data_IF_894927767797
#
_entry.id   IF_894927767797
#
_cell.length_a   1.000
_cell.length_b   1.000
_cell.length_c   1.000
_cell.angle_alpha   90.00
_cell.angle_beta   90.00
_cell.angle_gamma   90.00
#
_symmetry.space_group_name_H-M   'P 1'
#
loop_
_entity.id
_entity.type
_entity.pdbx_description
1 polymer ?
#
# COMPACT_ATOMS: atom_id res chain seq x y z
N UNK A 1 -2.67 -16.07 -6.72
CA UNK A 1 -1.39 -15.01 -5.92
C UNK A 1 -1.99 -15.42 -4.35
N UNK A 2 -0.87 -15.57 -3.45
CA UNK A 2 -0.82 -15.21 -2.13
C UNK A 2 -1.20 -13.93 -2.07
N UNK A 3 -2.31 -13.90 -0.91
CA UNK A 3 -2.59 -12.24 -0.33
C UNK A 3 -1.07 -11.89 0.02
N UNK A 4 -0.26 -12.22 0.83
CA UNK A 4 0.86 -11.56 1.64
C UNK A 4 1.54 -13.22 1.85
N UNK A 5 3.15 -12.88 2.20
CA UNK A 5 3.86 -14.00 2.56
C UNK A 5 4.47 -13.19 3.99
N UNK A 6 4.45 -14.22 4.59
CA UNK A 6 5.24 -13.77 5.69
C UNK A 6 6.21 -15.12 6.56
N UNK A 7 7.84 -14.57 6.58
CA UNK A 7 8.60 -15.02 6.93
C UNK A 7 8.84 -14.60 8.31
N UNK A 8 10.28 -15.52 8.91
CA UNK A 8 10.60 -15.43 10.07
C UNK A 8 10.95 -13.86 10.60
N UNK A 9 11.87 -13.23 8.97
CA UNK A 9 12.57 -11.84 9.04
C UNK A 9 11.87 -10.60 8.19
N UNK A 10 11.11 -11.51 7.14
CA UNK A 10 10.42 -10.31 6.08
C UNK A 10 8.92 -10.26 5.75
N UNK A 11 7.79 -9.52 5.86
CA UNK A 11 7.15 -9.45 4.72
C UNK A 11 6.56 -9.19 3.92
N UNK A 12 5.39 -9.78 3.00
CA UNK A 12 5.41 -9.34 1.79
C UNK A 12 3.61 -9.41 1.34
N UNK A 13 3.36 -7.92 0.73
CA UNK A 13 1.70 -7.81 0.34
C UNK A 13 1.97 -6.79 -0.37
N UNK A 14 0.54 -7.03 -0.90
CA UNK A 14 0.15 -6.48 -2.19
C UNK A 14 0.17 -4.78 -2.18
N UNK A 15 -0.36 -4.71 -1.47
CA UNK A 15 -0.81 -3.34 -1.08
C UNK A 15 -0.17 -2.56 0.83
N UNK A 16 -1.44 -3.20 1.64
CA UNK A 16 -0.95 -2.46 2.29
C UNK A 16 -0.85 -3.54 4.06
N UNK A 17 0.11 -4.09 4.67
CA UNK A 17 -0.51 -4.86 5.92
C UNK A 17 -0.52 -4.18 6.96
N UNK A 18 -1.72 -4.65 7.31
CA UNK A 18 -2.93 -4.53 8.18
C UNK A 18 -3.06 -5.46 9.20
N UNK A 19 -3.28 -5.91 10.36
CA UNK A 19 -3.26 -7.08 11.07
C UNK A 19 -4.55 -7.20 11.40
N UNK A 20 -5.54 -6.37 11.67
CA UNK A 20 -6.79 -6.37 11.45
C UNK A 20 -7.85 -7.28 10.75
N UNK A 21 -7.32 -6.49 9.11
CA UNK A 21 -7.42 -7.26 7.94
C UNK A 21 -6.99 -8.56 7.18
N UNK A 22 -6.12 -8.88 8.05
CA UNK A 22 -5.83 -9.96 7.63
C UNK A 22 -6.02 -10.92 8.68
N UNK A 23 -6.40 -10.76 9.90
CA UNK A 23 -7.63 -11.53 10.48
C UNK A 23 -9.13 -11.63 9.98
N UNK A 24 -9.52 -10.67 9.64
CA UNK A 24 -10.43 -10.87 8.95
C UNK A 24 -10.31 -11.43 7.51
N UNK A 25 -9.92 -11.17 6.95
CA UNK A 25 -9.62 -11.80 5.61
C UNK A 25 -8.87 -13.97 5.56
N UNK A 26 -8.74 -14.10 6.74
CA UNK A 26 -8.00 -16.07 7.20
C UNK A 26 -9.09 -16.24 6.70
N UNK A 27 -10.80 -16.77 7.32
CA UNK A 27 -11.55 -17.53 6.87
C UNK A 27 -11.59 -17.69 5.42
N UNK A 28 -11.52 -16.67 4.59
CA UNK A 28 -11.25 -16.49 2.66
C UNK A 28 -10.35 -17.81 2.69
N UNK A 29 -9.33 -17.76 3.15
CA UNK A 29 -8.10 -18.44 2.59
C UNK A 29 -7.95 -19.70 2.97
N UNK A 30 -6.90 -20.41 1.67
CA UNK A 30 -6.51 -21.38 2.08
C UNK A 30 -5.28 -21.34 2.16
N UNK A 31 -4.22 -22.82 2.16
CA UNK A 31 -2.50 -22.67 2.27
C UNK A 31 -2.10 -21.45 1.36
N UNK A 32 -0.97 -21.29 1.63
CA UNK A 32 -0.18 -19.74 1.49
C UNK A 32 -0.86 -18.22 1.29
N UNK A 33 -1.97 -18.47 1.99
CA UNK A 33 -2.67 -17.34 2.19
C UNK A 33 -3.26 -16.93 0.74
N UNK A 34 -3.43 -17.95 -0.18
CA UNK A 34 -4.44 -17.50 -1.58
C UNK A 34 -6.40 -18.24 -1.06
N UNK A 35 -6.60 -17.42 -1.90
CA UNK A 35 -8.40 -17.43 -1.75
C UNK A 35 -8.82 -18.88 -2.05
N UNK A 36 -9.77 -19.67 -1.31
CA UNK A 36 -10.71 -20.22 -2.04
C UNK A 36 -11.31 -19.52 -2.81
N UNK A 37 -12.28 -20.63 -3.88
CA UNK A 37 -13.10 -19.98 -4.43
C UNK A 37 -14.45 -19.07 -4.00
N UNK A 38 -14.74 -19.44 -2.74
CA UNK A 38 -16.20 -18.62 -1.75
C UNK A 38 -15.45 -18.01 -1.52
N UNK A 39 -14.26 -17.85 -0.49
CA UNK A 39 -13.69 -16.55 0.02
C UNK A 39 -13.00 -15.57 -1.31
N UNK A 40 -12.71 -15.56 -2.54
CA UNK A 40 -13.03 -14.73 -3.57
C UNK A 40 -13.79 -14.24 -3.85
N UNK A 41 -15.51 -15.42 -3.47
CA UNK A 41 -16.64 -14.68 -4.11
C UNK A 41 -17.40 -13.22 -2.82
N UNK A 42 -16.88 -13.44 -1.50
CA UNK A 42 -16.58 -12.89 -0.24
C UNK A 42 -15.99 -11.84 -0.31
N UNK A 43 -14.98 -11.99 -1.14
CA UNK A 43 -14.25 -10.90 -0.86
C UNK A 43 -14.50 -9.96 -1.83
N UNK A 44 -15.09 -10.48 -3.14
CA UNK A 44 -15.70 -9.25 -4.12
C UNK A 44 -17.47 -8.91 -3.88
N UNK A 45 -18.00 -9.14 -2.24
CA UNK A 45 -19.56 -9.26 -2.07
C UNK A 45 -19.07 -7.36 -1.23
N UNK A 46 -19.49 -6.43 -1.95
CA UNK A 46 -19.74 -5.44 -1.71
C UNK A 46 -19.74 -5.20 -0.28
N UNK A 47 -19.50 -4.44 0.74
CA UNK A 47 -19.84 -4.10 2.25
C UNK A 47 -19.79 -4.93 2.66
N UNK A 48 -19.34 -6.20 2.58
CA UNK A 48 -19.07 -7.02 3.59
C UNK A 48 -17.56 -6.42 4.39
N UNK A 49 -17.31 -7.24 6.00
CA UNK A 49 -15.89 -7.10 6.23
C UNK A 49 -14.57 -7.59 5.66
N UNK A 50 -15.22 -8.56 5.00
CA UNK A 50 -14.25 -9.57 4.18
C UNK A 50 -13.81 -8.35 2.50
N UNK A 51 -14.69 -7.84 2.63
CA UNK A 51 -14.49 -7.19 0.67
C UNK A 51 -13.48 -5.54 1.56
N UNK A 52 -14.12 -5.29 2.51
CA UNK A 52 -13.34 -4.25 3.46
C UNK A 52 -11.84 -4.46 3.59
N UNK A 53 -11.69 -5.45 4.51
CA UNK A 53 -10.12 -6.59 4.47
C UNK A 53 -9.28 -6.65 2.99
N UNK A 54 -9.95 -7.28 2.12
CA UNK A 54 -9.36 -7.40 0.58
C UNK A 54 -9.29 -6.19 0.19
N UNK A 55 -9.98 -4.99 0.23
CA UNK A 55 -9.77 -3.64 -0.19
C UNK A 55 -8.60 -2.99 0.60
N UNK A 56 -8.36 -2.97 1.74
CA UNK A 56 -6.82 -2.88 2.59
C UNK A 56 -6.01 -3.40 2.03
N UNK A 57 -5.37 -4.75 2.39
CA UNK A 57 -4.73 -5.57 1.76
C UNK A 57 -4.16 -5.48 0.53
N UNK A 58 -4.75 -5.27 -0.40
CA UNK A 58 -5.05 -5.51 -1.93
C UNK A 58 -4.65 -4.15 -2.35
N UNK A 59 -5.59 -3.09 -2.25
CA UNK A 59 -5.68 -1.60 -2.69
C UNK A 59 -4.67 -0.53 -2.06
N UNK A 60 -4.94 -1.27 -0.74
CA UNK A 60 -4.30 0.08 0.46
C UNK A 60 -5.23 0.48 1.24
N UNK A 61 -5.14 1.10 2.23
CA UNK A 61 -6.25 2.49 2.98
C UNK A 61 -6.51 3.18 1.93
N UNK A 62 -7.91 3.25 1.51
CA UNK A 62 -8.49 4.97 1.14
C UNK A 62 -9.44 5.39 2.56
N UNK A 63 -10.01 6.55 2.61
CA UNK A 63 -10.10 7.50 3.47
C UNK A 63 -11.31 8.39 2.85
N UNK A 64 -12.61 8.62 3.27
CA UNK A 64 -13.59 9.67 2.39
C UNK A 64 -12.87 10.98 3.79
N UNK A 65 -12.26 11.79 3.02
CA UNK A 65 -12.15 13.17 3.90
C UNK A 65 -13.56 13.97 4.55
N UNK A 66 -13.17 14.38 5.60
CA UNK A 66 -14.57 15.24 6.43
C UNK A 66 -15.26 16.29 5.43
N UNK A 67 -14.70 16.75 4.52
CA UNK A 67 -15.45 17.86 3.34
C UNK A 67 -16.03 16.94 2.42
N UNK A 68 -17.15 17.86 1.83
CA UNK A 68 -17.50 17.05 0.02
C UNK A 68 -16.64 17.56 -0.50
N UNK A 69 -15.46 18.49 -0.74
CA UNK A 69 -14.65 18.02 -1.65
C UNK A 69 -14.37 17.12 -2.09
N UNK A 70 -14.61 17.47 -3.84
CA UNK A 70 -13.71 16.06 -4.72
C UNK A 70 -12.56 16.56 -5.47
N UNK A 71 -11.70 15.43 -5.91
CA UNK A 71 -10.24 16.09 -6.42
C UNK A 71 -10.33 15.00 -8.23
N UNK A 72 -9.99 15.43 -8.88
CA UNK A 72 -9.30 14.84 -9.78
C UNK A 72 -8.18 13.93 -9.97
N UNK A 73 -8.09 12.84 -10.27
CA UNK A 73 -7.01 11.92 -9.95
C UNK A 73 -6.04 12.17 -11.01
N UNK A 74 -4.38 11.72 -10.74
CA UNK A 74 -3.87 11.84 -12.21
C UNK A 74 -4.62 11.34 -13.69
N UNK A 75 -5.54 10.52 -13.38
CA UNK A 75 -6.03 9.98 -14.58
C UNK A 75 -7.73 10.74 -15.20
N UNK A 76 -7.74 11.74 -14.30
CA UNK A 76 -9.16 12.64 -14.54
C UNK A 76 -9.84 12.16 -13.70
N UNK A 77 -10.24 10.78 -13.02
CA UNK A 77 -11.29 10.69 -12.28
C UNK A 77 -11.81 11.50 -11.10
N UNK A 78 -13.02 12.07 -11.00
CA UNK A 78 -13.30 12.57 -9.80
C UNK A 78 -13.28 11.38 -8.52
N UNK A 79 -12.27 11.83 -7.20
CA UNK A 79 -12.51 10.53 -6.02
C UNK A 79 -12.99 11.65 -4.81
N UNK A 80 -13.53 11.01 -4.25
CA UNK A 80 -13.51 11.41 -3.08
C UNK A 80 -13.12 10.57 -1.40
N UNK A 81 -12.49 9.40 -2.27
CA UNK A 81 -11.65 8.80 -1.21
C UNK A 81 -10.18 9.19 -1.60
N UNK A 82 -9.46 9.48 -0.40
CA UNK A 82 -7.73 9.24 -0.45
C UNK A 82 -7.41 7.86 -0.05
N UNK A 83 -5.95 7.68 -0.95
CA UNK A 83 -5.17 6.62 -0.56
C UNK A 83 -4.26 7.20 0.38
N UNK A 84 -4.18 6.18 1.44
CA UNK A 84 -2.81 6.62 2.36
C UNK A 84 -1.74 6.27 2.52
N UNK A 85 -0.70 6.64 2.67
CA UNK A 85 0.95 6.13 2.93
C UNK A 85 0.90 5.72 4.40
N UNK A 86 0.35 4.85 4.57
CA UNK A 86 0.55 3.96 5.60
C UNK A 86 1.86 3.66 6.62
N UNK A 87 3.02 3.74 5.30
CA UNK A 87 4.31 3.24 5.84
C UNK A 87 5.03 4.33 6.46
N UNK A 88 4.16 5.65 6.41
CA UNK A 88 4.80 6.93 7.05
C UNK A 88 4.06 6.98 8.45
N UNK A 89 5.29 7.34 9.47
CA UNK A 89 4.79 7.00 10.70
C UNK A 89 4.51 8.81 11.39
N UNK A 90 4.85 9.73 10.57
CA UNK A 90 4.06 11.19 10.71
C UNK A 90 2.67 10.99 9.39
N UNK A 91 2.25 10.72 9.29
CA UNK A 91 1.41 10.80 8.38
C UNK A 91 0.33 11.12 8.79
N UNK A 92 -0.27 11.28 10.27
CA UNK A 92 -0.98 11.37 10.97
C UNK A 92 -2.38 12.34 10.70
N UNK A 93 -2.24 13.15 9.34
CA UNK A 93 -3.59 14.29 9.22
C UNK A 93 -3.93 13.46 7.53
N UNK A 94 -4.95 13.94 7.06
CA UNK A 94 -5.32 13.35 5.89
C UNK A 94 -4.71 14.42 4.95
N UNK A 95 -3.79 15.65 5.06
CA UNK A 95 -2.90 16.34 4.86
C UNK A 95 -1.75 15.68 4.07
N UNK A 96 -1.08 14.95 5.54
CA UNK A 96 0.02 14.02 5.48
C UNK A 96 0.19 13.16 4.77
N UNK A 97 -1.17 12.24 5.07
CA UNK A 97 -1.40 11.35 4.55
C UNK A 97 -1.56 11.01 2.83
N UNK A 98 -2.02 11.92 2.16
CA UNK A 98 -2.58 11.67 1.07
C UNK A 98 -1.36 11.00 0.11
N UNK A 99 -2.03 10.60 -0.81
CA UNK A 99 -0.98 10.10 -1.94
C UNK A 99 -1.41 10.48 -3.59
N UNK A 100 -0.59 11.12 -4.10
CA UNK A 100 -1.05 11.59 -5.25
C UNK A 100 -1.64 12.93 -5.85
N UNK A 101 -1.53 13.75 -4.22
CA UNK A 101 -1.95 15.23 -4.13
C UNK A 101 -1.00 15.88 -4.07
N UNK A 102 0.36 15.79 -4.11
CA UNK A 102 1.20 16.96 -3.99
C UNK A 102 1.26 18.05 -4.76
N UNK A 103 0.83 18.12 -5.30
CA UNK A 103 0.55 19.50 -6.09
C UNK A 103 -0.62 20.77 -5.59
N UNK A 104 -1.68 19.41 -4.96
CA UNK A 104 -2.57 19.82 -4.28
C UNK A 104 -2.95 19.89 -2.33
N UNK A 105 -1.51 19.47 -2.17
CA UNK A 105 -1.53 19.10 -0.64
C UNK A 105 -2.03 19.99 0.57
N UNK A 106 -2.00 21.15 0.20
CA UNK A 106 -2.59 22.44 1.03
C UNK A 106 -4.17 22.34 1.00
N UNK A 107 -4.66 21.90 -0.18
CA UNK A 107 -6.06 22.05 -0.37
C UNK A 107 -6.51 21.00 0.66
N UNK A 108 -6.02 19.81 1.11
CA UNK A 108 -6.16 19.02 1.87
C UNK A 108 -6.40 19.32 3.28
N UNK A 109 -7.62 18.62 4.13
CA UNK A 109 -7.52 19.63 5.98
C UNK A 109 -6.43 18.82 6.50
N UNK A 110 -6.04 19.53 7.49
CA UNK A 110 -5.16 18.83 8.50
C UNK A 110 -5.59 18.59 9.61
N UNK A 111 -6.43 17.36 9.12
CA UNK A 111 -7.25 16.41 10.57
C UNK A 111 -6.98 15.14 10.38
N UNK A 112 -6.95 14.84 11.79
CA UNK A 112 -6.43 13.57 12.16
C UNK A 112 -7.21 12.21 11.35
N UNK A 113 -6.64 11.49 10.83
CA UNK A 113 -7.45 10.09 10.24
C UNK A 113 -8.50 9.38 11.43
N UNK A 114 -9.44 8.91 10.91
CA UNK A 114 -9.94 8.16 12.37
C UNK A 114 -10.06 6.65 12.24
N UNK A 115 -8.61 6.46 11.16
CA UNK A 115 -8.05 4.94 11.21
C UNK A 115 -6.59 5.09 11.46
N UNK A 116 -6.04 4.61 12.38
CA UNK A 116 -4.69 4.31 12.06
C UNK A 116 -4.19 3.00 11.30
N UNK A 117 -3.89 3.18 10.07
CA UNK A 117 -3.15 2.50 9.32
C UNK A 117 -1.79 2.18 9.48
N UNK A 118 -1.01 3.12 10.33
CA UNK A 118 0.58 3.15 10.09
C UNK A 118 0.75 1.79 10.26
N UNK A 119 2.01 1.48 9.75
CA UNK A 119 2.95 0.78 9.83
C UNK A 119 4.13 0.99 11.34
N UNK A 120 3.98 0.37 12.58
CA UNK A 120 4.66 0.27 13.59
C UNK A 120 5.73 -0.98 13.99
N UNK A 121 5.29 -2.45 13.31
CA UNK A 121 6.46 -3.41 13.84
C UNK A 121 7.45 -3.58 13.42
N UNK A 122 8.33 -4.13 13.76
CA UNK A 122 10.08 -4.33 13.78
C UNK A 122 10.00 -5.02 12.14
N UNK A 123 9.81 -5.87 12.09
CA UNK A 123 10.15 -6.64 10.94
C UNK A 123 9.04 -5.97 9.87
N UNK A 124 10.76 -6.30 8.60
CA UNK A 124 10.43 -5.32 7.61
C UNK A 124 8.99 -5.83 6.29
N UNK A 125 8.82 -4.75 5.96
CA UNK A 125 7.43 -5.21 5.12
C UNK A 125 7.65 -4.55 3.43
N UNK A 126 7.61 -5.43 2.63
CA UNK A 126 7.80 -5.34 0.93
C UNK A 126 6.46 -5.00 0.52
N UNK A 127 5.96 -4.25 -0.25
CA UNK A 127 5.02 -4.10 -1.02
C UNK A 127 4.82 -2.95 -2.29
N UNK A 128 3.90 -2.99 -3.24
CA UNK A 128 3.84 -2.79 -4.11
C UNK A 128 2.52 -1.56 -4.52
N UNK A 129 1.46 -1.39 -5.55
CA UNK A 129 0.64 -0.79 -6.06
C UNK A 129 0.14 0.74 -5.54
N UNK A 130 1.11 1.32 -5.21
CA UNK A 130 1.15 2.84 -4.85
C UNK A 130 1.77 3.79 -6.09
N UNK A 131 2.43 2.78 -7.42
CA UNK A 131 3.27 3.77 -8.53
C UNK A 131 3.57 4.99 -8.10
N UNK A 132 4.86 5.03 -7.53
CA UNK A 132 5.52 5.92 -6.50
C UNK A 132 6.38 6.30 -8.38
N UNK A 133 6.54 7.49 -8.15
CA UNK A 133 7.28 8.13 -8.94
C UNK A 133 8.98 8.74 -8.73
N UNK A 134 9.59 9.11 -9.74
CA UNK A 134 10.97 9.21 -9.65
C UNK A 134 12.25 8.17 -9.39
N UNK A 135 13.29 8.39 -8.98
CA UNK A 135 14.10 7.14 -8.47
C UNK A 135 13.82 6.49 -7.58
N UNK A 136 14.17 5.43 -7.83
CA UNK A 136 13.18 4.17 -7.06
C UNK A 136 14.43 4.30 -6.07
N UNK A 137 13.54 4.10 -4.77
CA UNK A 137 13.95 4.19 -3.53
C UNK A 137 13.21 3.71 -2.40
N UNK A 138 14.36 3.32 -1.19
CA UNK A 138 13.45 3.11 0.22
C UNK A 138 12.25 4.14 0.77
N UNK A 139 11.18 3.37 0.93
CA UNK A 139 10.34 4.58 1.01
C UNK A 139 10.15 4.71 2.73
N UNK A 140 10.62 3.64 3.61
CA UNK A 140 10.59 3.99 4.95
C UNK A 140 11.65 2.48 5.36
N UNK A 141 12.20 3.18 6.69
CA UNK A 141 12.80 1.95 7.45
C UNK A 141 12.67 0.26 7.77
N UNK A 142 11.10 0.46 7.66
CA UNK A 142 10.53 -0.73 7.49
C UNK A 142 9.73 -1.29 6.32
N UNK A 143 9.08 -0.24 5.75
CA UNK A 143 8.18 -0.74 5.08
C UNK A 143 8.58 0.12 3.53
N UNK A 144 8.75 -0.83 2.60
CA UNK A 144 9.61 -0.44 1.09
C UNK A 144 8.45 -1.05 0.11
N UNK A 145 8.10 0.18 -0.80
CA UNK A 145 7.31 -0.15 -1.67
C UNK A 145 8.23 -0.09 -2.99
N UNK A 146 8.62 -1.04 -3.43
CA UNK A 146 8.95 -1.40 -4.70
C UNK A 146 7.76 -1.22 -6.21
N UNK A 147 7.07 -0.53 -5.97
CA UNK A 147 6.07 -0.01 -6.72
C UNK A 147 6.43 1.03 -7.42
N UNK A 148 7.22 1.40 -8.45
CA UNK A 148 8.22 2.52 -8.94
C UNK A 148 7.36 2.50 -10.77
N UNK A 149 5.92 2.53 -11.31
CA UNK A 149 5.63 3.03 -11.88
C UNK A 149 6.09 2.10 -13.17
N UNK A 150 6.51 1.33 -13.29
CA UNK A 150 7.61 0.43 -14.91
C UNK A 150 6.35 0.91 -16.22
N UNK A 151 5.34 0.20 -16.13
CA UNK A 151 4.35 0.77 -17.14
C UNK A 151 4.17 2.39 -17.42
N UNK A 152 4.69 3.64 -16.81
CA UNK A 152 4.45 4.82 -16.59
C UNK A 152 5.46 5.54 -16.97
N UNK A 153 6.79 4.38 -17.62
CA UNK A 153 8.61 5.20 -17.90
C UNK A 153 8.97 5.60 -16.89
N UNK A 154 8.52 4.73 -15.46
CA UNK A 154 9.07 4.58 -14.25
C UNK A 154 10.04 3.22 -14.57
N UNK A 155 10.22 2.55 -12.87
CA UNK A 155 11.30 1.58 -13.19
C UNK A 155 10.47 -0.02 -13.07
N UNK A 156 11.47 -1.00 -13.68
CA UNK A 156 10.99 -2.60 -12.43
C UNK A 156 12.33 -2.53 -11.64
N UNK A 157 11.57 -2.62 -9.92
CA UNK A 157 12.28 -2.84 -9.34
C UNK A 157 12.42 -4.22 -8.70
N UNK A 158 13.33 -4.27 -8.05
CA UNK A 158 13.27 -5.94 -6.94
C UNK A 158 14.38 -5.50 -5.82
N UNK A 159 13.80 -5.98 -4.62
CA UNK A 159 14.65 -6.06 -3.17
C UNK A 159 15.17 -7.27 -3.36
N UNK A 160 16.61 -7.79 -2.90
CA UNK A 160 17.22 -8.93 -2.70
C UNK A 160 17.13 -8.76 -0.80
N UNK A 161 16.18 -9.27 -0.43
CA UNK A 161 16.51 -9.42 1.45
C UNK A 161 17.60 -10.50 1.64
N UNK A 162 18.16 -10.35 2.72
CA UNK A 162 19.40 -11.39 2.41
C UNK A 162 19.58 -11.23 4.37
N UNK A 163 18.65 -11.32 4.97
CA UNK A 163 17.84 -11.68 6.59
C UNK A 163 17.90 -10.48 7.54
N UNK A 164 18.30 -9.45 6.65
CA UNK A 164 18.52 -7.88 7.42
C UNK A 164 16.69 -7.55 8.38
N UNK A 165 17.16 -6.67 9.26
CA UNK A 165 15.88 -5.79 9.87
C UNK A 165 15.67 -5.24 9.81
N UNK A 166 16.66 -4.25 8.62
CA UNK A 166 16.23 -2.97 8.36
C UNK A 166 16.65 -2.87 6.55
N UNK A 167 15.64 -2.63 5.95
CA UNK A 167 15.83 -2.29 4.46
C UNK A 167 16.84 -1.47 4.25
N UNK A 168 18.08 -2.38 2.89
CA UNK A 168 19.40 -1.19 2.48
C UNK A 168 19.20 -0.53 1.13
N UNK A 169 19.38 0.25 0.66
CA UNK A 169 19.44 0.74 -0.48
C UNK A 169 20.50 -0.30 -1.54
N UNK A 170 21.66 -1.01 -0.77
CA UNK A 170 22.66 -1.77 -1.59
C UNK A 170 21.88 -3.11 -1.85
N UNK A 171 20.27 -3.57 -1.56
CA UNK A 171 19.69 -4.67 -1.48
C UNK A 171 18.69 -4.21 -2.85
N UNK A 172 18.08 -2.80 -3.20
CA UNK A 172 17.27 -2.84 -4.47
C UNK A 172 17.94 -1.73 -5.37
N UNK A 173 17.52 -3.20 -6.39
CA UNK A 173 17.97 -2.80 -7.57
C UNK A 173 16.84 -2.58 -8.33
N UNK A 174 17.26 -1.73 -10.11
CA UNK A 174 16.07 -1.71 -10.41
C UNK A 174 16.44 -1.23 -12.06
N UNK A 175 15.78 -1.76 -13.19
CA UNK A 175 15.95 -1.27 -14.07
C UNK A 175 14.86 -0.37 -14.97
N UNK A 176 14.90 1.00 -15.85
CA UNK A 176 14.33 1.46 -16.28
C UNK A 176 13.68 0.63 -17.64
N UNK A 177 11.94 0.99 -17.45
CA UNK A 177 11.42 0.56 -19.06
C UNK A 177 11.52 0.98 -20.42
N UNK A 178 12.33 2.02 -20.28
CA UNK A 178 12.91 2.78 -21.16
C UNK A 178 14.37 3.06 -21.50
N UNK A 179 15.05 2.08 -20.72
CA UNK A 179 16.80 1.77 -21.35
C UNK A 179 16.69 2.43 -23.34
N UNK A 180 17.65 3.52 -23.36
CA UNK A 180 18.10 3.27 -24.90
C UNK A 180 19.14 2.39 -25.14
#
# INVERSE_FOLDING_TARGET
MPVWLEFAGLRIVHACWHEPSRVALQPCLASRARFTDDGLREALRRDSKVYGAAEILMKGPEERQPSEMSFSDKDGHVRREMRLNWWKLDATTFRRAAIGMDDRREELPDVELPTDFRYRESKPVLFGRYWMNGKAKLTSSKAACLDFSVAKEGYLTAYRWSGEGIPSSRNLDYVSAWAP
#
